data_IF_851012362318
#
_entry.id   IF_851012362318
#
_cell.length_a   1.000
_cell.length_b   1.000
_cell.length_c   1.000
_cell.angle_alpha   90.00
_cell.angle_beta   90.00
_cell.angle_gamma   90.00
#
_symmetry.space_group_name_H-M   'P 1'
#
loop_
_entity.id
_entity.type
_entity.pdbx_description
1 polymer ?
#
# COMPACT_ATOMS: atom_id res chain seq x y z
N UNK A 1 16.61 -33.59 -16.46
CA UNK A 1 16.70 -33.30 -15.59
C UNK A 1 15.04 -32.34 -15.81
N UNK A 2 14.38 -31.81 -14.67
CA UNK A 2 13.04 -31.01 -14.93
C UNK A 2 13.51 -29.51 -14.54
N UNK A 3 13.19 -28.87 -15.55
CA UNK A 3 13.90 -27.19 -15.34
C UNK A 3 12.85 -26.89 -14.44
N UNK A 4 13.60 -26.62 -12.99
CA UNK A 4 12.91 -25.82 -11.75
C UNK A 4 12.39 -24.42 -12.50
N UNK A 5 11.09 -24.00 -12.59
CA UNK A 5 11.19 -22.17 -13.36
C UNK A 5 11.91 -21.35 -12.49
N UNK A 6 11.93 -20.23 -12.67
CA UNK A 6 12.51 -19.18 -11.75
C UNK A 6 11.54 -18.85 -10.97
N UNK A 7 11.70 -18.90 -9.63
CA UNK A 7 11.01 -18.34 -9.08
C UNK A 7 11.11 -17.01 -9.06
N UNK A 8 10.24 -16.16 -10.14
CA UNK A 8 10.70 -14.95 -10.39
C UNK A 8 10.10 -14.20 -8.96
N UNK A 9 11.66 -13.61 -8.34
CA UNK A 9 11.25 -13.39 -6.21
C UNK A 9 11.06 -12.29 -7.28
N UNK A 10 10.73 -11.26 -8.51
CA UNK A 10 10.83 -9.89 -8.65
C UNK A 10 9.38 -9.45 -8.01
N UNK A 11 9.52 -8.19 -6.99
CA UNK A 11 8.83 -7.50 -6.27
C UNK A 11 7.58 -6.91 -7.15
N UNK A 12 6.31 -6.83 -6.75
CA UNK A 12 5.26 -6.39 -7.50
C UNK A 12 5.27 -4.75 -6.92
N UNK A 13 5.54 -4.14 -7.55
CA UNK A 13 5.48 -2.59 -7.12
C UNK A 13 4.29 -1.80 -7.52
N UNK A 14 3.62 -1.12 -6.48
CA UNK A 14 2.48 -0.34 -7.35
C UNK A 14 2.52 0.83 -7.26
N UNK A 15 2.75 1.66 -8.56
CA UNK A 15 3.38 3.47 -8.11
C UNK A 15 1.54 4.22 -7.91
N UNK A 16 1.78 4.10 -6.60
CA UNK A 16 0.26 4.64 -6.03
C UNK A 16 0.47 4.78 -5.05
N UNK A 17 -0.54 5.99 -4.15
CA UNK A 17 -1.15 6.18 -2.95
C UNK A 17 -2.16 5.42 -2.61
N UNK A 18 -1.76 4.87 -1.15
CA UNK A 18 -3.28 4.00 -0.90
C UNK A 18 -3.24 4.41 0.75
N UNK A 19 -4.75 4.50 0.83
CA UNK A 19 -5.45 4.62 2.74
C UNK A 19 -5.25 3.07 3.10
N UNK A 20 -4.54 2.79 4.15
CA UNK A 20 -4.20 1.15 4.63
C UNK A 20 -5.53 1.57 5.73
N UNK A 21 -6.38 0.52 5.65
CA UNK A 21 -7.65 -0.38 6.15
C UNK A 21 -7.42 -1.04 7.21
N UNK A 22 -7.79 -1.55 8.54
CA UNK A 22 -7.69 -2.57 9.46
C UNK A 22 -8.88 -2.74 10.05
N UNK A 23 -9.04 -3.80 10.54
CA UNK A 23 -10.32 -4.39 11.29
C UNK A 23 -9.95 -4.36 12.49
N UNK A 24 -10.47 -3.51 13.42
CA UNK A 24 -10.31 -2.95 14.76
C UNK A 24 -10.02 -1.75 14.76
N UNK A 25 -9.24 -0.96 14.02
CA UNK A 25 -9.26 0.16 13.96
C UNK A 25 -8.65 1.01 12.63
N UNK A 26 -9.27 2.31 12.27
CA UNK A 26 -8.13 3.07 11.10
C UNK A 26 -7.05 2.98 11.44
N UNK A 27 -6.00 2.85 10.76
CA UNK A 27 -4.66 2.76 11.28
C UNK A 27 -3.84 4.77 10.70
N UNK A 28 -5.13 5.11 9.83
CA UNK A 28 -5.09 6.37 9.68
C UNK A 28 -3.54 6.27 8.94
N UNK A 29 -3.25 5.58 8.17
CA UNK A 29 -1.92 5.61 8.07
C UNK A 29 -1.94 5.39 6.01
N UNK A 30 -1.03 5.83 5.31
CA UNK A 30 -1.09 5.83 3.95
C UNK A 30 0.36 5.09 3.84
N UNK A 31 -0.01 3.99 2.79
CA UNK A 31 1.04 3.60 2.12
C UNK A 31 1.11 3.95 0.53
N UNK A 32 2.77 4.85 0.30
CA UNK A 32 2.73 4.98 -0.67
C UNK A 32 3.70 3.99 -1.71
N UNK A 33 3.96 3.90 -2.30
CA UNK A 33 4.43 2.79 -3.57
C UNK A 33 4.46 1.54 -2.74
N UNK A 34 3.32 0.64 -2.40
CA UNK A 34 3.44 -0.25 -1.66
C UNK A 34 4.02 -1.38 -2.88
N UNK A 35 5.53 -2.24 -2.44
CA UNK A 35 5.68 -2.85 -2.81
C UNK A 35 5.21 -4.44 -2.28
N UNK A 36 5.16 -5.63 -2.94
CA UNK A 36 4.56 -6.90 -2.52
C UNK A 36 5.74 -7.78 -3.13
N UNK A 37 5.74 -8.81 -2.18
CA UNK A 37 6.55 -10.08 -2.59
C UNK A 37 6.04 -11.25 -1.72
N UNK A 38 6.75 -12.43 -2.15
CA UNK A 38 5.94 -13.88 -1.74
C UNK A 38 5.58 -13.92 -0.35
N UNK A 39 6.23 -13.27 0.62
CA UNK A 39 5.81 -13.04 2.05
C UNK A 39 6.23 -11.92 2.77
N UNK A 40 6.07 -11.01 2.22
CA UNK A 40 6.23 -9.68 2.64
C UNK A 40 5.13 -8.42 1.85
N UNK A 41 5.09 -7.41 2.18
CA UNK A 41 4.67 -6.16 1.90
C UNK A 41 5.41 -5.44 2.76
N UNK A 42 5.57 -4.14 2.07
CA UNK A 42 6.13 -2.86 2.72
C UNK A 42 5.69 -1.53 1.68
N UNK A 43 6.10 -0.32 2.29
CA UNK A 43 5.46 0.79 1.73
C UNK A 43 6.08 1.79 2.58
N UNK A 44 6.30 3.02 1.92
CA UNK A 44 6.86 3.88 2.36
C UNK A 44 5.51 4.59 3.19
N UNK A 45 5.53 5.45 4.34
CA UNK A 45 4.87 6.00 4.60
C UNK A 45 4.70 7.43 5.15
N UNK A 46 4.08 8.08 5.76
CA UNK A 46 4.34 9.36 6.41
C UNK A 46 4.92 9.78 7.77
N UNK A 47 5.34 8.76 8.48
CA UNK A 47 5.42 8.43 9.83
C UNK A 47 6.94 7.61 10.61
N UNK A 48 7.13 6.82 9.46
CA UNK A 48 8.18 6.24 10.07
C UNK A 48 8.50 4.81 8.67
N UNK A 49 7.64 5.13 7.91
CA UNK A 49 8.63 3.81 6.93
C UNK A 49 7.83 2.15 7.29
N UNK A 50 6.54 1.58 7.22
CA UNK A 50 6.15 0.32 7.34
C UNK A 50 6.52 -1.21 6.71
N UNK A 51 7.78 -1.76 7.25
CA UNK A 51 7.88 -2.96 6.63
C UNK A 51 6.41 -4.27 7.49
N UNK A 52 5.87 -4.69 7.01
CA UNK A 52 4.87 -5.94 7.20
C UNK A 52 5.13 -7.25 7.03
N UNK A 53 5.46 -8.71 7.64
CA UNK A 53 5.40 -9.84 6.98
C UNK A 53 4.31 -10.51 6.66
N UNK A 54 3.38 -10.94 5.39
CA UNK A 54 2.49 -11.59 5.26
C UNK A 54 2.81 -12.76 5.64
N UNK A 55 1.53 -13.69 5.72
CA UNK A 55 1.28 -14.93 6.07
C UNK A 55 1.40 -15.27 4.61
N UNK A 56 2.30 -16.77 4.72
CA UNK A 56 2.71 -17.48 3.53
C UNK A 56 1.44 -18.34 3.01
N UNK A 57 0.09 -18.31 3.50
CA UNK A 57 -1.37 -19.16 2.67
C UNK A 57 -1.94 -18.22 2.61
N UNK A 58 -1.49 -16.58 2.34
CA UNK A 58 -2.09 -15.70 1.20
C UNK A 58 -1.98 -16.06 -0.39
N UNK A 59 -3.05 -16.46 -0.85
CA UNK A 59 -3.19 -16.65 -2.21
C UNK A 59 -3.04 -14.91 -3.05
N UNK A 60 -3.03 -13.68 -2.35
CA UNK A 60 -3.04 -12.73 -2.97
C UNK A 60 -1.68 -12.24 -3.63
N UNK A 61 -0.77 -12.69 -3.75
CA UNK A 61 0.39 -12.53 -4.15
C UNK A 61 0.50 -13.40 -5.91
N UNK A 62 -0.41 -14.41 -6.27
CA UNK A 62 -0.73 -14.92 -7.19
C UNK A 62 -1.79 -13.70 -8.48
N UNK A 63 -2.73 -13.04 -7.23
CA UNK A 63 -3.26 -12.45 -7.73
C UNK A 63 -2.72 -10.48 -8.32
N UNK A 64 -2.15 -10.00 -7.29
CA UNK A 64 -1.51 -9.29 -7.96
C UNK A 64 -0.50 -9.34 -9.19
N UNK A 65 0.20 -10.61 -9.45
CA UNK A 65 1.07 -10.69 -10.30
C UNK A 65 0.44 -10.58 -11.40
N UNK A 66 -1.26 -10.83 -11.64
CA UNK A 66 -1.97 -11.01 -12.71
C UNK A 66 -1.84 -9.51 -12.96
N UNK A 67 -2.18 -9.01 -11.91
CA UNK A 67 -3.44 -7.42 -12.20
C UNK A 67 -2.26 -6.46 -12.38
N UNK A 68 -1.07 -6.46 -11.61
CA UNK A 68 -0.21 -5.75 -11.74
C UNK A 68 0.59 -5.43 -13.06
N UNK A 69 0.42 -5.41 -13.81
CA UNK A 69 0.86 -4.96 -15.20
C UNK A 69 0.18 -4.09 -16.17
N UNK A 70 -0.90 -3.78 -15.58
CA UNK A 70 -2.06 -2.87 -15.94
C UNK A 70 -2.74 -2.09 -14.68
N UNK A 71 -2.85 -0.73 -14.56
CA UNK A 71 -3.64 0.02 -13.97
C UNK A 71 -3.68 -0.10 -12.26
N UNK A 72 -3.69 1.31 -11.69
CA UNK A 72 -4.20 1.80 -10.51
C UNK A 72 -5.27 0.67 -9.88
N UNK A 73 -4.69 -0.44 -8.79
CA UNK A 73 -5.58 -1.43 -8.31
C UNK A 73 -6.58 -0.45 -7.55
N UNK A 74 -7.67 -0.45 -7.61
CA UNK A 74 -8.60 0.38 -6.34
C UNK A 74 -8.79 0.12 -5.18
N UNK A 75 -8.22 -1.45 -5.05
CA UNK A 75 -8.00 -2.22 -3.64
C UNK A 75 -7.52 -3.01 -3.72
N UNK A 76 -6.66 -3.42 -2.93
CA UNK A 76 -5.85 -4.77 -2.60
C UNK A 76 -6.36 -5.32 -0.75
N UNK A 77 -6.73 -5.81 -0.95
CA UNK A 77 -7.03 -6.97 0.59
C UNK A 77 -5.88 -7.60 0.56
N UNK A 78 -4.90 -7.88 2.07
CA UNK A 78 -4.54 -9.03 2.03
C UNK A 78 -4.38 -9.36 3.54
N UNK A 79 -3.86 -10.83 4.03
CA UNK A 79 -3.87 -11.09 5.60
C UNK A 79 -2.25 -11.08 5.80
N UNK A 80 -2.05 -10.31 7.49
CA UNK A 80 -1.22 -10.52 8.09
C UNK A 80 -1.33 -11.11 9.23
N UNK A 81 -0.07 -11.47 9.76
CA UNK A 81 -0.05 -12.31 11.06
C UNK A 81 -0.90 -13.98 11.12
N UNK A 82 -0.10 -14.43 12.15
CA UNK A 82 -0.66 -15.96 12.52
C UNK A 82 -1.92 -15.92 13.33
N UNK A 83 -2.46 -14.34 13.52
CA UNK A 83 -3.78 -13.84 14.21
C UNK A 83 -4.84 -13.96 12.62
N UNK A 84 -4.43 -13.80 11.31
CA UNK A 84 -5.64 -13.86 10.57
C UNK A 84 -6.15 -12.37 10.16
N UNK A 85 -5.29 -11.27 10.30
CA UNK A 85 -5.36 -10.33 10.76
C UNK A 85 -5.13 -9.51 9.17
N UNK A 86 -6.87 -8.98 8.68
CA UNK A 86 -7.25 -8.74 7.16
C UNK A 86 -6.53 -7.33 6.81
N UNK A 87 -5.80 -6.96 6.36
CA UNK A 87 -5.21 -5.56 6.08
C UNK A 87 -6.11 -5.28 4.49
N UNK A 88 -6.39 -4.23 4.24
CA UNK A 88 -6.92 -3.10 2.50
C UNK A 88 -6.54 -2.31 2.61
N UNK A 89 -5.59 -1.91 1.31
CA UNK A 89 -5.16 -0.88 0.74
C UNK A 89 -6.22 -0.41 -0.15
N UNK A 90 -6.95 0.66 -0.21
CA UNK A 90 -7.75 1.36 -0.96
C UNK A 90 -6.66 2.49 -1.70
N UNK A 91 -7.06 2.66 -2.95
CA UNK A 91 -6.65 3.89 -3.54
C UNK A 91 -6.67 5.05 -3.13
N UNK A 92 -5.84 5.85 -2.72
CA UNK A 92 -6.29 7.07 -2.28
C UNK A 92 -6.93 8.08 -3.47
N UNK A 93 -8.27 8.39 -3.26
CA UNK A 93 -9.04 9.51 -3.79
C UNK A 93 -8.68 10.84 -2.45
N UNK A 94 -9.40 11.71 -3.31
CA UNK A 94 -9.70 12.53 -2.85
C UNK A 94 -10.70 12.92 -1.83
N UNK A 95 -12.14 12.12 -2.17
CA UNK A 95 -12.75 11.80 -1.44
C UNK A 95 -12.60 10.91 0.17
N UNK A 96 -11.79 10.02 -0.22
CA UNK A 96 -11.10 9.32 0.73
C UNK A 96 -10.18 10.06 1.88
N UNK A 97 -10.01 10.86 1.09
CA UNK A 97 -8.53 11.96 2.00
C UNK A 97 -9.47 12.50 2.65
N UNK A 98 -10.61 13.42 2.36
CA UNK A 98 -11.27 14.18 2.71
C UNK A 98 -12.04 13.79 4.43
N UNK A 99 -12.80 12.06 3.61
CA UNK A 99 -13.34 11.72 4.86
C UNK A 99 -12.69 10.85 6.45
N UNK A 100 -11.55 10.54 5.53
CA UNK A 100 -11.38 9.34 6.69
C UNK A 100 -9.44 9.84 7.13
N UNK A 101 -8.72 10.86 6.57
CA UNK A 101 -7.31 11.52 6.91
C UNK A 101 -7.24 12.50 6.99
N UNK A 102 -7.76 13.18 6.19
CA UNK A 102 -7.32 14.98 6.10
C UNK A 102 -7.51 15.80 8.38
N UNK A 103 -8.32 15.09 8.21
CA UNK A 103 -8.08 15.35 10.17
C UNK A 103 -7.23 14.79 11.03
N UNK A 104 -6.41 13.83 10.16
CA UNK A 104 -5.13 13.10 10.92
C UNK A 104 -4.09 13.36 10.68
N UNK A 105 -3.73 14.17 9.78
CA UNK A 105 -2.59 14.11 8.80
C UNK A 105 -2.42 15.82 9.26
N UNK A 106 -0.99 16.12 9.69
CA UNK A 106 -0.59 17.10 9.89
C UNK A 106 -0.15 17.66 8.81
N UNK A 107 -0.76 19.15 9.17
CA UNK A 107 -0.87 20.19 8.46
C UNK A 107 -2.33 20.59 7.71
N UNK A 108 -2.95 19.54 7.63
CA UNK A 108 -4.28 19.12 6.71
C UNK A 108 -4.39 19.69 5.30
N UNK A 109 -3.26 19.04 4.24
CA UNK A 109 -3.33 19.58 3.37
C UNK A 109 -4.91 19.78 2.20
N UNK A 110 -4.71 20.52 1.55
CA UNK A 110 -6.17 20.92 0.98
C UNK A 110 -5.81 20.22 -0.46
N UNK A 111 -6.64 19.30 -1.32
CA UNK A 111 -5.81 19.29 -2.76
C UNK A 111 -7.69 19.72 -3.56
N UNK A 112 -7.23 19.70 -4.93
CA UNK A 112 -8.28 19.96 -5.55
C UNK A 112 -8.67 18.93 -6.66
N UNK A 113 -7.75 18.20 -6.51
CA UNK A 113 -7.90 16.81 -7.05
C UNK A 113 -6.76 15.20 -6.85
N UNK A 114 -7.58 14.10 -7.35
CA UNK A 114 -6.82 12.93 -7.08
C UNK A 114 -5.52 13.21 -7.39
N UNK A 115 -5.22 13.18 -8.75
CA UNK A 115 -4.25 13.16 -8.82
C UNK A 115 -3.29 14.31 -8.46
N UNK A 116 -3.93 15.41 -8.03
CA UNK A 116 -3.01 16.55 -7.34
C UNK A 116 -2.26 16.05 -5.86
N UNK A 117 -3.56 15.09 -5.27
CA UNK A 117 -2.96 14.32 -4.02
C UNK A 117 -1.79 12.92 -4.46
N UNK A 118 -2.19 12.55 -4.80
CA UNK A 118 -1.33 11.10 -5.41
C UNK A 118 0.19 11.75 -5.88
N UNK A 119 0.14 12.78 -6.76
CA UNK A 119 1.19 13.72 -6.84
C UNK A 119 2.17 14.30 -5.67
N UNK A 120 1.58 14.96 -4.55
CA UNK A 120 1.91 15.32 -3.61
C UNK A 120 2.71 14.23 -2.55
N UNK A 121 1.99 13.31 -2.16
CA UNK A 121 2.74 12.01 -1.55
C UNK A 121 3.60 11.27 -2.36
N UNK A 122 3.68 11.18 -3.55
CA UNK A 122 4.67 10.68 -4.40
C UNK A 122 6.00 11.66 -4.55
N UNK A 123 5.70 12.84 -4.55
CA UNK A 123 6.92 13.48 -4.83
C UNK A 123 7.53 14.04 -3.29
N UNK A 124 6.79 13.88 -2.16
CA UNK A 124 7.38 14.38 -1.11
C UNK A 124 8.42 13.38 -0.64
N UNK A 125 9.34 13.92 -0.02
CA UNK A 125 10.37 13.05 0.65
C UNK A 125 10.12 13.22 2.30
N UNK A 126 9.58 12.07 2.46
CA UNK A 126 8.94 12.33 4.22
C UNK A 126 9.98 11.85 4.81
N UNK A 127 11.28 11.56 4.60
CA UNK A 127 12.70 10.71 5.51
C UNK A 127 13.89 12.11 5.59
N UNK A 128 13.41 13.33 5.19
CA UNK A 128 14.34 14.53 5.00
C UNK A 128 14.88 15.02 6.76
N UNK A 129 15.40 14.06 7.60
CA UNK A 129 16.10 15.04 8.65
C UNK A 129 16.99 16.10 8.53
N UNK A 130 16.22 17.25 8.50
CA UNK A 130 17.40 17.87 8.94
C UNK A 130 18.03 17.69 10.53
#
# INVERSE_FOLDING_TARGET
MPSIPPTSNTPVSLEGVYYVESPGRPLGHIAIRPKFREQDVEWDDTSTGISMRLDPTSHHWEQLKSQAPNSHLEKIAFVYSKQKKQITLRYLTLELYNEKLKSKVAGKPSFSSTEELQKYYLSTDFYRTE
#
